data_IF_054816649865
#
_entry.id   IF_054816649865
#
_cell.length_a   1.000
_cell.length_b   1.000
_cell.length_c   1.000
_cell.angle_alpha   90.00
_cell.angle_beta   90.00
_cell.angle_gamma   90.00
#
_symmetry.space_group_name_H-M   'P 1'
#
loop_
_entity.id
_entity.type
_entity.pdbx_description
1 polymer ?
#
# COMPACT_ATOMS: atom_id res chain seq x y z
N UNK A 1 -7.92 -16.19 2.89
CA UNK A 1 -8.42 -15.60 1.76
C UNK A 1 -6.88 -15.26 0.90
N UNK A 2 -7.48 -15.32 -0.35
CA UNK A 2 -6.06 -15.29 -1.58
C UNK A 2 -6.14 -13.45 -1.91
N UNK A 3 -5.15 -13.46 -2.24
CA UNK A 3 -5.01 -12.07 -3.00
C UNK A 3 -5.62 -12.05 -4.36
N UNK A 4 -5.91 -11.46 -5.21
CA UNK A 4 -6.21 -12.02 -6.96
C UNK A 4 -6.15 -10.65 -7.48
N UNK A 5 -5.16 -10.49 -8.87
CA UNK A 5 -5.01 -9.03 -9.32
C UNK A 5 -5.76 -9.63 -10.70
N UNK A 6 -6.27 -8.42 -11.11
CA UNK A 6 -6.83 -8.07 -12.34
C UNK A 6 -5.84 -8.17 -13.67
N UNK A 7 -4.61 -8.04 -13.77
CA UNK A 7 -3.48 -8.57 -13.96
C UNK A 7 -2.38 -9.31 -14.10
N UNK A 8 -1.37 -10.10 -14.91
CA UNK A 8 -1.32 -11.34 -14.31
C UNK A 8 0.35 -10.71 -14.54
N UNK A 9 0.40 -9.73 -14.71
CA UNK A 9 1.71 -8.58 -14.83
C UNK A 9 1.88 -8.19 -13.52
N UNK A 10 0.81 -7.78 -12.35
CA UNK A 10 0.63 -7.06 -11.09
C UNK A 10 1.68 -7.72 -10.39
N UNK A 11 2.29 -7.00 -9.74
CA UNK A 11 3.41 -7.49 -8.34
C UNK A 11 2.93 -6.64 -7.54
N UNK A 12 3.48 -7.51 -6.53
CA UNK A 12 3.53 -7.20 -4.65
C UNK A 12 4.46 -6.58 -3.99
N UNK A 13 5.02 -5.55 -3.76
CA UNK A 13 5.73 -5.67 -2.23
C UNK A 13 5.07 -5.37 -1.22
N UNK A 14 5.95 -5.95 0.02
CA UNK A 14 5.51 -5.93 1.44
C UNK A 14 7.17 -5.99 1.80
N UNK A 15 7.25 -4.31 2.58
CA UNK A 15 8.21 -4.38 3.13
C UNK A 15 8.74 -5.31 3.96
N UNK A 16 9.67 -5.95 4.36
CA UNK A 16 10.30 -7.21 5.46
C UNK A 16 9.86 -8.62 5.05
N UNK A 17 9.07 -8.60 3.57
CA UNK A 17 8.43 -10.17 2.89
C UNK A 17 7.52 -10.97 4.01
N UNK A 18 6.75 -10.29 4.32
CA UNK A 18 5.36 -10.45 5.27
C UNK A 18 4.53 -11.11 4.33
N UNK A 19 3.69 -12.18 4.60
CA UNK A 19 2.37 -12.74 3.80
C UNK A 19 1.81 -11.03 3.54
N UNK A 20 1.51 -11.22 1.85
CA UNK A 20 0.73 -10.03 1.54
C UNK A 20 -0.73 -9.71 1.61
N UNK A 21 -1.59 -11.08 2.12
CA UNK A 21 -2.89 -11.00 2.57
C UNK A 21 -2.52 -10.76 4.11
N UNK A 22 -2.03 -10.82 4.89
CA UNK A 22 -1.69 -10.59 6.09
C UNK A 22 -1.05 -8.69 6.63
N UNK A 23 -0.40 -8.53 4.95
CA UNK A 23 0.10 -7.04 5.14
C UNK A 23 -0.80 -6.18 4.62
N UNK A 24 -2.17 -6.68 3.62
CA UNK A 24 -3.46 -6.06 3.33
C UNK A 24 -3.82 -5.55 4.57
N UNK A 25 -4.51 -6.78 5.39
CA UNK A 25 -5.42 -6.41 6.40
C UNK A 25 -4.79 -5.34 7.26
N UNK A 26 -3.35 -5.22 7.53
CA UNK A 26 -3.35 -4.41 8.75
C UNK A 26 -3.55 -2.90 8.01
N UNK A 27 -3.64 -2.57 6.40
CA UNK A 27 -3.68 -1.24 5.86
C UNK A 27 -4.45 -0.57 6.32
N UNK A 28 -4.49 0.96 7.02
CA UNK A 28 -5.62 1.60 7.72
C UNK A 28 -5.55 3.02 6.48
N UNK A 29 -4.75 3.17 5.64
CA UNK A 29 -4.90 3.97 4.88
C UNK A 29 -4.48 3.84 3.23
N UNK A 30 -5.25 3.79 2.34
CA UNK A 30 -4.93 3.12 1.28
C UNK A 30 -5.15 4.35 0.12
N UNK A 31 -3.97 4.57 -0.72
CA UNK A 31 -3.39 5.42 -1.85
C UNK A 31 -3.87 4.70 -3.28
N UNK A 32 -4.98 5.25 -4.28
CA UNK A 32 -4.66 3.92 -5.39
C UNK A 32 -4.48 5.64 -6.09
N UNK A 33 -3.41 5.13 -7.50
CA UNK A 33 -2.92 6.58 -7.85
C UNK A 33 -2.77 5.86 -9.66
N UNK A 34 -2.30 6.86 -10.39
CA UNK A 34 -2.62 6.07 -11.69
C UNK A 34 -0.64 5.94 -12.01
N UNK A 35 0.49 6.45 -11.85
CA UNK A 35 1.47 6.57 -11.38
C UNK A 35 2.51 6.08 -10.64
N UNK A 36 3.80 5.99 -10.77
CA UNK A 36 4.06 5.51 -9.40
C UNK A 36 4.93 6.97 -8.18
N UNK A 37 4.86 7.48 -9.29
CA UNK A 37 4.90 9.50 -8.31
C UNK A 37 3.81 9.99 -7.92
N UNK A 38 2.84 10.10 -8.29
CA UNK A 38 1.89 10.63 -7.85
C UNK A 38 1.16 9.88 -6.17
N UNK A 39 2.02 9.25 -5.97
CA UNK A 39 1.51 8.53 -4.89
C UNK A 39 2.02 9.50 -2.95
N UNK A 40 3.38 10.08 -3.85
CA UNK A 40 4.07 11.42 -2.33
C UNK A 40 3.33 12.66 -2.82
N UNK A 41 2.85 12.69 -3.13
CA UNK A 41 1.86 13.91 -3.43
C UNK A 41 0.32 14.09 -2.98
N UNK A 42 -0.18 13.07 -3.86
CA UNK A 42 -1.82 12.63 -3.12
C UNK A 42 -1.78 12.24 -1.76
N UNK A 43 -0.91 11.50 -1.43
CA UNK A 43 -1.25 10.84 0.24
C UNK A 43 -0.08 11.25 0.67
N UNK A 44 0.96 12.06 0.98
CA UNK A 44 1.51 13.11 1.65
C UNK A 44 0.93 12.86 3.50
N UNK A 45 -0.28 12.87 3.34
CA UNK A 45 -0.35 13.70 4.83
C UNK A 45 -0.63 12.32 5.75
N UNK A 46 -1.60 11.28 4.90
CA UNK A 46 -1.35 9.94 5.16
C UNK A 46 -0.21 8.97 5.52
N UNK A 47 0.78 9.34 4.40
CA UNK A 47 2.26 8.87 4.48
C UNK A 47 2.69 9.16 5.84
N UNK A 48 2.77 10.61 6.44
CA UNK A 48 3.42 11.19 7.68
C UNK A 48 2.76 10.43 8.96
N UNK A 49 1.49 10.42 8.56
CA UNK A 49 0.80 9.82 9.77
C UNK A 49 1.05 8.47 10.13
N UNK A 50 1.06 7.88 9.23
CA UNK A 50 1.43 6.43 9.05
C UNK A 50 2.92 6.29 9.69
N UNK A 51 3.99 6.91 9.45
CA UNK A 51 5.11 7.33 9.80
C UNK A 51 5.41 7.31 11.24
N UNK A 52 4.63 8.37 11.45
CA UNK A 52 4.72 8.88 13.02
C UNK A 52 3.80 8.01 14.42
N UNK A 53 3.34 7.04 13.44
CA UNK A 53 2.53 6.19 14.29
C UNK A 53 2.85 4.52 14.11
N UNK A 54 4.12 4.04 14.00
CA UNK A 54 4.03 2.87 13.51
C UNK A 54 3.67 1.58 14.89
N UNK A 55 2.96 1.01 14.24
CA UNK A 55 2.32 -0.37 14.58
C UNK A 55 0.81 -0.49 15.11
N UNK A 56 0.56 1.05 14.91
CA UNK A 56 -1.65 1.77 14.93
C UNK A 56 -1.92 2.01 13.59
N UNK A 57 -0.87 2.39 12.73
CA UNK A 57 -1.12 2.69 11.33
C UNK A 57 -0.71 2.22 10.11
N UNK A 58 -0.91 1.43 9.35
CA UNK A 58 -0.40 1.35 8.29
C UNK A 58 -0.56 1.87 7.00
N UNK A 59 0.22 2.21 5.73
CA UNK A 59 0.00 2.74 4.59
C UNK A 59 0.59 1.62 3.65
N UNK A 60 -0.85 1.46 2.41
CA UNK A 60 -0.82 1.04 1.57
C UNK A 60 -0.82 1.65 0.03
N UNK A 61 -0.18 1.73 -0.53
CA UNK A 61 -0.37 2.39 -2.28
C UNK A 61 -0.80 1.02 -3.56
N UNK A 62 -1.38 1.49 -4.28
CA UNK A 62 -1.36 1.11 -5.69
C UNK A 62 -1.60 1.74 -6.47
N UNK A 63 -0.36 1.43 -7.37
CA UNK A 63 -0.38 2.16 -8.75
C UNK A 63 -0.56 1.15 -9.91
N UNK A 64 -1.70 1.61 -10.96
CA UNK A 64 -2.53 0.88 -12.00
C UNK A 64 -2.32 0.81 -13.47
N UNK A 65 -1.18 1.62 -14.21
CA UNK A 65 -0.40 1.55 -15.05
C UNK A 65 0.69 0.43 -15.05
#
# INVERSE_FOLDING_TARGET
>A
MSLVFSRPDADVFVPGGSDPVAALARVTHLCVAAHQDDIEILAHDAICDCLDKPGARAFGGVVVT
#
